data_IF_335329185516
#
_entry.id   IF_335329185516
#
_cell.length_a   1.000
_cell.length_b   1.000
_cell.length_c   1.000
_cell.angle_alpha   90.00
_cell.angle_beta   90.00
_cell.angle_gamma   90.00
#
_symmetry.space_group_name_H-M   'P 1'
#
loop_
_entity.id
_entity.type
_entity.pdbx_description
1 polymer ?
#
# COMPACT_ATOMS: atom_id res chain seq x y z
N UNK A 1 -2.27 -0.66 6.40
CA UNK A 1 -1.77 -0.89 5.28
C UNK A 1 0.20 -1.17 5.88
N UNK A 2 0.88 -0.18 6.58
CA UNK A 2 1.88 -0.70 7.01
C UNK A 2 1.78 -1.87 7.98
N UNK A 3 0.76 -2.06 8.86
CA UNK A 3 0.63 -3.57 9.16
C UNK A 3 0.12 -4.50 8.86
N UNK A 4 -0.32 -4.31 7.12
CA UNK A 4 -0.50 -5.33 6.38
C UNK A 4 1.24 -5.79 6.09
N UNK A 5 1.82 -5.07 5.64
CA UNK A 5 3.34 -5.35 5.27
C UNK A 5 4.09 -5.85 6.53
N UNK A 6 3.54 -5.65 7.51
CA UNK A 6 4.35 -6.54 8.96
C UNK A 6 4.26 -8.17 9.36
N UNK A 7 2.91 -8.55 8.25
CA UNK A 7 2.50 -9.79 8.97
C UNK A 7 2.45 -10.56 6.97
N UNK A 8 2.45 -10.09 6.08
CA UNK A 8 2.37 -10.60 4.83
C UNK A 8 4.04 -9.91 4.49
N UNK A 9 4.56 -10.59 3.30
CA UNK A 9 5.35 -10.36 2.24
C UNK A 9 4.73 -9.69 1.20
N UNK A 10 3.89 -8.51 0.62
CA UNK A 10 2.59 -7.81 0.14
C UNK A 10 3.42 -7.87 -1.22
N UNK A 11 4.30 -9.07 -1.83
CA UNK A 11 5.32 -9.17 -3.01
C UNK A 11 4.76 -8.11 -4.25
N UNK A 12 3.60 -7.77 -4.11
CA UNK A 12 2.75 -6.97 -5.46
C UNK A 12 2.61 -5.84 -5.04
N UNK A 13 3.42 -4.72 -4.17
CA UNK A 13 3.07 -3.20 -4.06
C UNK A 13 3.80 -2.81 -5.57
N UNK A 14 2.20 -2.43 -6.00
CA UNK A 14 1.92 -1.61 -7.34
C UNK A 14 1.25 -0.69 -7.02
N UNK A 15 0.75 0.24 -8.28
CA UNK A 15 0.02 1.36 -8.22
C UNK A 15 -1.73 0.97 -8.59
N UNK A 16 -1.77 -0.53 -8.85
CA UNK A 16 -2.97 -0.92 -9.17
C UNK A 16 -3.50 -1.92 -8.32
N UNK A 17 -2.89 -2.08 -7.08
CA UNK A 17 -3.28 -2.94 -6.26
C UNK A 17 -3.50 -2.46 -4.69
N UNK A 18 -3.95 -0.76 -5.14
CA UNK A 18 -4.32 -0.01 -4.30
C UNK A 18 -5.72 0.57 -4.83
N UNK A 19 -6.28 0.57 -3.81
CA UNK A 19 -7.67 0.73 -4.41
C UNK A 19 -8.84 1.59 -3.69
N UNK A 20 -9.46 2.87 -3.67
CA UNK A 20 -10.19 3.45 -2.39
C UNK A 20 -11.35 2.84 -2.43
N UNK A 21 -12.12 2.89 -1.10
CA UNK A 21 -13.05 2.51 -0.98
C UNK A 21 -14.70 3.43 -1.39
N UNK A 22 -15.08 3.26 -1.02
CA UNK A 22 -17.06 3.85 -1.78
C UNK A 22 -17.83 4.38 -0.87
N UNK A 23 -18.56 5.28 -1.25
CA UNK A 23 -19.17 6.07 -0.62
C UNK A 23 -18.84 6.58 0.85
N UNK A 24 -19.02 6.51 2.45
CA UNK A 24 -18.85 6.79 3.68
C UNK A 24 -17.19 6.42 3.68
N UNK A 25 -16.55 5.33 2.97
CA UNK A 25 -15.24 4.58 2.98
C UNK A 25 -14.01 5.30 2.06
N UNK A 26 -14.79 5.88 0.97
CA UNK A 26 -13.84 6.81 -0.27
C UNK A 26 -12.85 7.20 0.45
N UNK A 27 -12.87 7.55 1.82
CA UNK A 27 -10.94 8.18 2.30
C UNK A 27 -10.20 7.17 3.01
N UNK A 28 -10.54 6.17 2.62
CA UNK A 28 -9.91 4.21 3.30
C UNK A 28 -9.21 3.67 1.96
N UNK A 29 -7.69 3.56 1.69
CA UNK A 29 -7.12 3.08 0.93
C UNK A 29 -7.23 1.41 1.63
N UNK A 30 -7.29 0.66 0.22
CA UNK A 30 -7.44 -1.17 0.18
C UNK A 30 -5.98 -1.34 -0.20
N UNK A 31 -5.71 -2.13 0.09
CA UNK A 31 -4.69 -3.34 -0.62
C UNK A 31 -5.07 -4.20 -1.08
N UNK A 32 -5.28 -4.44 -2.16
CA UNK A 32 -5.62 -5.65 -3.05
C UNK A 32 -4.88 -6.78 -3.80
N UNK A 33 -5.24 -7.78 -4.30
CA UNK A 33 -3.88 -9.02 -4.91
C UNK A 33 -3.41 -9.52 -4.11
N UNK A 34 -4.03 -10.46 -3.00
CA UNK A 34 -2.54 -11.31 -2.06
C UNK A 34 -2.39 -12.34 -2.06
N UNK A 35 -2.49 -12.60 -3.68
CA UNK A 35 -2.25 -13.73 -4.16
C UNK A 35 -0.66 -14.36 -3.92
N UNK A 36 0.02 -13.34 -3.99
CA UNK A 36 1.42 -13.69 -3.77
C UNK A 36 2.06 -13.35 -2.39
N UNK A 37 1.09 -12.79 -1.67
CA UNK A 37 1.54 -12.72 -0.18
C UNK A 37 1.58 -14.38 0.59
N UNK A 38 3.37 -13.96 0.84
CA UNK A 38 3.17 -15.36 2.14
C UNK A 38 2.94 -14.85 3.26
N UNK A 39 2.11 -15.73 3.96
CA UNK A 39 1.82 -14.80 5.54
C UNK A 39 3.24 -15.61 6.17
N UNK A 40 3.59 -14.82 7.68
CA UNK A 40 4.59 -15.29 8.32
C UNK A 40 4.68 -14.54 9.89
N UNK A 41 4.74 -15.88 10.37
CA UNK A 41 4.63 -16.19 12.00
C UNK A 41 5.46 -14.44 12.44
N UNK A 42 5.41 -13.56 13.25
CA UNK A 42 6.28 -12.22 13.52
C UNK A 42 7.82 -12.98 14.00
N UNK A 43 7.30 -14.25 14.94
CA UNK A 43 8.77 -14.45 15.63
C UNK A 43 9.37 -15.86 15.53
N UNK A 44 8.87 -16.06 13.82
CA UNK A 44 9.96 -17.01 13.15
C UNK A 44 10.24 -16.76 11.65
N UNK A 45 10.61 -15.04 12.15
CA UNK A 45 11.58 -15.04 10.57
C UNK A 45 12.95 -15.37 10.37
N UNK A 46 13.17 -16.42 9.52
CA UNK A 46 14.55 -16.26 9.42
C UNK A 46 14.69 -16.58 7.80
N UNK A 47 15.88 -15.88 7.20
CA UNK A 47 16.39 -16.01 5.73
C UNK A 47 16.20 -17.20 4.95
N UNK A 48 16.33 -18.25 6.02
CA UNK A 48 16.06 -19.19 4.67
C UNK A 48 15.15 -20.21 4.36
N UNK A 49 14.04 -19.06 4.90
CA UNK A 49 12.66 -19.58 4.98
C UNK A 49 11.88 -19.42 3.39
N UNK A 50 12.52 -18.17 3.13
CA UNK A 50 11.83 -17.54 2.20
C UNK A 50 12.02 -18.39 0.45
N UNK A 51 11.08 -18.69 -0.52
CA UNK A 51 11.08 -19.25 -1.09
C UNK A 51 11.29 -17.83 -2.14
N UNK A 52 12.13 -18.48 -3.34
CA UNK A 52 12.93 -17.41 -4.26
C UNK A 52 11.55 -16.99 -5.48
N UNK A 53 11.12 -16.19 -5.86
CA UNK A 53 9.87 -16.03 -6.64
C UNK A 53 10.16 -15.23 -8.06
N UNK A 54 10.13 -15.75 -9.02
CA UNK A 54 10.61 -15.42 -10.34
C UNK A 54 9.50 -13.67 -10.31
N UNK A 55 10.19 -12.47 -10.05
CA UNK A 55 9.61 -11.43 -10.00
C UNK A 55 9.35 -10.75 -11.89
N UNK A 56 9.99 -11.58 -12.54
CA UNK A 56 9.49 -10.97 -14.08
C UNK A 56 8.19 -10.78 -14.43
N UNK A 57 7.07 -11.79 -13.81
CA UNK A 57 5.60 -11.40 -14.25
C UNK A 57 5.04 -10.24 -13.64
N UNK A 58 5.97 -9.30 -12.42
CA UNK A 58 5.32 -8.45 -12.21
C UNK A 58 5.95 -7.09 -13.34
N UNK A 59 5.11 -6.02 -12.58
CA UNK A 59 5.80 -4.42 -12.94
C UNK A 59 7.29 -4.18 -12.78
N UNK A 60 8.78 -4.52 -13.65
CA UNK A 60 9.92 -4.19 -13.02
C UNK A 60 10.13 -2.59 -12.34
N UNK A 61 9.51 -1.97 -12.43
CA UNK A 61 9.49 -0.40 -11.79
C UNK A 61 9.54 -0.32 -10.46
N UNK A 62 8.12 -0.71 -9.77
CA UNK A 62 8.25 -1.15 -8.14
C UNK A 62 9.33 -2.12 -7.65
N UNK A 63 9.31 -2.88 -8.65
CA UNK A 63 10.27 -4.16 -7.82
C UNK A 63 11.36 -3.54 -7.13
N UNK A 64 11.80 -4.01 -5.68
CA UNK A 64 13.22 -3.74 -4.64
C UNK A 64 14.71 -4.54 -5.87
N UNK A 65 15.67 -3.60 -5.75
CA UNK A 65 16.78 -3.68 -6.15
C UNK A 65 17.21 -5.67 -5.69
N UNK A 66 16.57 -5.77 -4.64
CA UNK A 66 16.85 -7.43 -4.47
C UNK A 66 16.48 -8.64 -5.20
N UNK A 67 14.75 -7.80 -5.07
CA UNK A 67 14.05 -8.72 -6.09
C UNK A 67 14.59 -9.43 -8.04
N UNK A 68 15.20 -8.02 -8.28
CA UNK A 68 15.71 -8.00 -9.19
C UNK A 68 17.11 -8.75 -9.41
N UNK A 69 17.73 -9.04 -8.12
CA UNK A 69 18.82 -9.56 -8.65
C UNK A 69 18.79 -11.36 -7.89
N UNK A 70 17.32 -11.62 -8.22
CA UNK A 70 16.64 -13.10 -7.34
C UNK A 70 16.94 -13.63 -5.80
N UNK A 71 17.21 -12.30 -5.25
CA UNK A 71 17.36 -12.49 -4.04
C UNK A 71 15.65 -12.91 -3.40
N UNK A 72 15.57 -13.18 -2.42
CA UNK A 72 14.56 -13.66 -1.95
C UNK A 72 13.75 -12.84 -0.92
N UNK A 73 12.52 -12.15 -1.39
CA UNK A 73 11.91 -10.96 -1.04
C UNK A 73 11.73 -10.99 0.74
N UNK A 74 11.58 -9.82 1.16
CA UNK A 74 11.36 -10.04 2.99
C UNK A 74 10.41 -8.52 3.01
N UNK A 75 10.70 -8.27 4.07
CA UNK A 75 9.59 -6.72 4.40
C UNK A 75 10.11 -5.86 3.98
N UNK A 76 11.69 -5.75 3.81
CA UNK A 76 12.08 -4.39 3.45
C UNK A 76 12.05 -3.91 1.99
N UNK A 77 11.73 -5.48 1.11
CA UNK A 77 11.51 -5.21 -0.18
C UNK A 77 10.31 -4.53 -0.52
N UNK A 78 9.29 -4.90 0.13
CA UNK A 78 7.66 -4.06 0.37
C UNK A 78 7.82 -2.42 0.58
N UNK A 79 8.86 -2.22 1.22
CA UNK A 79 9.08 -0.83 1.58
C UNK A 79 9.87 -0.19 0.80
N UNK A 80 10.25 -0.52 0.07
CA UNK A 80 11.63 -0.23 -0.73
C UNK A 80 10.25 -0.15 -1.97
N UNK A 81 9.58 -1.19 -2.23
CA UNK A 81 8.29 -0.60 -3.61
C UNK A 81 7.85 0.76 -3.25
N UNK A 82 7.26 0.79 -1.79
CA UNK A 82 6.30 1.42 -1.38
C UNK A 82 6.74 3.01 -1.59
N UNK A 83 8.40 2.97 -1.56
CA UNK A 83 9.33 4.19 -1.50
C UNK A 83 8.92 4.76 -2.58
N UNK A 84 9.28 3.89 -3.93
CA UNK A 84 9.33 3.81 -5.83
C UNK A 84 8.09 4.81 -6.13
N UNK A 85 6.69 4.02 -5.18
CA UNK A 85 5.56 4.68 -5.70
C UNK A 85 5.21 5.94 -4.94
N UNK A 86 5.71 6.39 -3.82
CA UNK A 86 5.29 7.20 -3.48
C UNK A 86 6.43 8.71 -4.37
N UNK A 87 7.43 8.16 -4.36
CA UNK A 87 8.29 9.49 -5.52
C UNK A 87 7.94 9.40 -7.20
N UNK A 88 7.00 8.47 -7.45
CA UNK A 88 6.20 8.38 -8.60
C UNK A 88 4.99 9.28 -8.32
N UNK A 89 4.25 9.27 -7.51
CA UNK A 89 2.89 10.02 -7.16
C UNK A 89 4.11 11.72 -7.69
N UNK A 90 4.90 11.56 -6.66
CA UNK A 90 5.40 13.31 -6.12
C UNK A 90 6.13 13.97 -7.71
N UNK A 91 6.56 12.96 -8.53
CA UNK A 91 7.10 13.12 -9.81
C UNK A 91 6.76 12.91 -11.03
N UNK A 92 5.44 11.64 -11.20
CA UNK A 92 4.35 11.18 -12.53
C UNK A 92 5.41 10.08 -13.07
N UNK A 93 6.54 10.14 -12.78
CA UNK A 93 7.94 9.21 -13.39
C UNK A 93 8.75 8.64 -12.12
N UNK A 94 9.31 7.63 -12.44
CA UNK A 94 10.91 6.84 -12.21
C UNK A 94 11.69 7.32 -13.32
N UNK A 95 12.79 7.09 -12.72
CA UNK A 95 14.44 7.61 -13.52
C UNK A 95 14.36 6.00 -14.85
N UNK A 96 13.46 5.45 -14.08
CA UNK A 96 14.05 4.05 -15.32
C UNK A 96 12.82 3.35 -15.98
N UNK A 97 11.73 4.62 -15.88
CA UNK A 97 10.99 4.16 -16.92
C UNK A 97 10.86 4.93 -18.46
N UNK A 98 10.98 4.22 -19.61
CA UNK A 98 10.65 4.54 -21.04
C UNK A 98 11.55 3.86 -21.71
N UNK A 99 12.11 2.71 -20.66
CA UNK A 99 13.51 1.87 -21.51
C UNK A 99 12.93 1.29 -22.39
N UNK A 100 13.07 1.31 -23.93
CA UNK A 100 13.12 0.86 -24.80
C UNK A 100 13.66 -0.70 -24.82
N UNK A 101 13.21 -1.92 -24.18
CA UNK A 101 13.57 -3.29 -24.65
C UNK A 101 12.54 -4.53 -24.58
N UNK A 102 13.23 -5.58 -25.06
CA UNK A 102 12.45 -6.77 -24.93
C UNK A 102 12.11 -7.35 -22.98
N UNK A 103 11.50 -7.99 -22.63
CA UNK A 103 11.19 -7.91 -21.62
C UNK A 103 12.23 -8.33 -20.29
N UNK A 104 13.36 -9.51 -20.61
CA UNK A 104 14.08 -9.76 -20.10
C UNK A 104 15.28 -8.93 -20.17
N UNK A 105 15.57 -7.80 -20.73
CA UNK A 105 16.49 -6.84 -21.39
C UNK A 105 15.62 -5.63 -20.25
N UNK A 106 14.84 -5.38 -20.42
CA UNK A 106 14.07 -4.70 -19.31
C UNK A 106 14.24 -4.61 -17.76
N UNK A 107 14.07 -6.03 -17.51
CA UNK A 107 14.31 -6.27 -16.25
C UNK A 107 15.69 -6.18 -15.98
N UNK A 108 16.65 -6.09 -16.41
CA UNK A 108 18.06 -6.12 -16.73
C UNK A 108 18.56 -4.40 -16.63
N UNK A 109 18.25 -3.53 -17.55
CA UNK A 109 18.22 -2.49 -17.71
C UNK A 109 17.59 -1.50 -16.21
N UNK A 110 16.07 -2.06 -16.04
CA UNK A 110 15.28 -1.29 -15.20
C UNK A 110 16.69 -1.32 -13.87
N UNK A 111 16.93 -2.85 -13.49
CA UNK A 111 18.18 -3.47 -12.62
C UNK A 111 19.14 -2.44 -11.81
N UNK A 112 20.21 -2.05 -13.94
CA UNK A 112 21.11 -1.61 -13.55
C UNK A 112 20.91 0.05 -13.18
N UNK A 113 19.84 0.21 -13.66
CA UNK A 113 19.33 2.24 -13.48
C UNK A 113 19.09 2.09 -12.14
N UNK A 114 18.32 1.33 -11.68
CA UNK A 114 18.31 1.67 -10.28
C UNK A 114 19.39 1.88 -9.17
N UNK A 115 20.28 0.74 -9.51
CA UNK A 115 21.17 0.18 -8.63
C UNK A 115 22.63 1.79 -9.31
N UNK A 116 22.06 2.36 -10.20
CA UNK A 116 22.92 3.63 -10.75
C UNK A 116 22.64 4.79 -9.68
N UNK A 117 21.05 4.77 -9.36
CA UNK A 117 20.74 6.13 -8.94
C UNK A 117 20.39 5.78 -7.46
N UNK A 118 21.06 6.71 -6.66
CA UNK A 118 21.36 6.51 -5.11
C UNK A 118 20.13 7.41 -4.54
N UNK A 119 19.75 6.84 -3.57
CA UNK A 119 18.84 8.69 -2.56
C UNK A 119 18.24 10.02 -2.82
N UNK A 120 19.30 10.02 -2.62
CA UNK A 120 19.76 12.00 -3.01
C UNK A 120 19.27 12.22 -4.20
N UNK A 121 19.62 11.41 -5.32
CA UNK A 121 19.34 11.76 -6.81
C UNK A 121 18.10 11.47 -7.42
N UNK A 122 17.54 10.00 -6.66
CA UNK A 122 16.24 9.59 -6.52
C UNK A 122 15.10 10.62 -6.26
N UNK A 123 15.91 11.49 -4.92
CA UNK A 123 14.64 12.29 -4.24
C UNK A 123 15.08 13.81 -4.62
N UNK A 124 16.08 14.02 -5.44
CA UNK A 124 16.05 15.72 -5.92
C UNK A 124 15.01 15.91 -5.89
N UNK A 125 15.07 17.31 -5.33
CA UNK A 125 13.24 18.29 -5.05
C UNK A 125 12.91 17.74 -4.57
N UNK A 126 12.35 16.64 -3.68
CA UNK A 126 11.40 16.60 -2.63
C UNK A 126 11.81 16.86 -1.22
N UNK A 127 10.93 16.96 -0.11
CA UNK A 127 11.35 16.85 0.79
C UNK A 127 12.43 15.93 1.53
N UNK A 128 13.27 15.87 2.17
CA UNK A 128 14.64 15.38 2.86
C UNK A 128 13.89 14.33 3.70
N UNK A 129 13.02 13.87 4.20
CA UNK A 129 12.22 13.03 4.39
C UNK A 129 12.01 11.72 2.98
N UNK A 130 12.10 11.97 2.25
CA UNK A 130 12.08 10.65 1.37
C UNK A 130 13.42 9.97 1.18
N UNK A 131 14.57 10.91 1.20
CA UNK A 131 15.80 10.72 1.23
C UNK A 131 16.13 9.46 2.23
N UNK A 132 15.94 10.00 3.95
CA UNK A 132 15.58 9.19 4.87
C UNK A 132 14.91 8.18 5.27
N UNK A 133 13.57 7.96 4.15
CA UNK A 133 13.06 6.70 4.47
C UNK A 133 14.11 6.01 3.37
N UNK A 134 14.41 6.19 2.30
CA UNK A 134 15.47 5.21 1.34
C UNK A 134 16.62 4.87 2.24
N UNK A 135 17.19 5.72 2.80
CA UNK A 135 18.44 5.63 3.64
C UNK A 135 17.99 4.43 4.92
N UNK A 136 16.87 4.74 5.50
CA UNK A 136 16.10 4.00 6.41
C UNK A 136 16.17 2.22 6.03
N UNK A 137 15.05 2.48 4.74
CA UNK A 137 14.68 1.20 4.09
C UNK A 137 16.07 0.48 4.05
N UNK A 138 17.10 0.82 2.95
CA UNK A 138 18.26 0.22 2.30
C UNK A 138 18.88 -0.34 3.57
N UNK A 139 18.60 0.29 4.73
CA UNK A 139 19.91 -0.03 5.96
C UNK A 139 19.40 -1.40 6.71
N UNK A 140 18.21 -2.11 6.26
CA UNK A 140 17.28 -2.89 7.14
C UNK A 140 17.96 -3.67 6.24
N UNK A 141 18.52 -5.25 7.40
CA UNK A 141 18.41 -6.60 6.78
C UNK A 141 17.00 -7.54 6.57
N UNK A 142 17.73 -8.55 6.08
CA UNK A 142 16.40 -9.46 5.59
C UNK A 142 15.40 -9.98 6.85
N UNK A 143 16.23 -9.45 7.91
CA UNK A 143 15.57 -10.38 9.37
C UNK A 143 15.20 -8.98 10.01
N UNK A 144 15.22 -8.29 9.69
CA UNK A 144 15.00 -6.92 10.65
C UNK A 144 13.01 -6.92 10.19
N UNK A 145 12.61 -6.46 11.55
CA UNK A 145 11.31 -5.71 11.63
C UNK A 145 11.53 -4.36 11.53
N UNK A 146 10.73 -3.54 10.16
CA UNK A 146 11.02 -2.45 10.06
C UNK A 146 10.29 -1.50 11.52
N UNK A 147 10.71 -0.36 12.00
CA UNK A 147 9.77 0.40 12.18
C UNK A 147 9.10 1.26 11.85
N UNK A 148 7.77 0.75 11.53
CA UNK A 148 6.74 1.18 10.76
C UNK A 148 6.44 2.50 11.51
N UNK A 149 6.40 2.72 12.69
CA UNK A 149 5.67 4.01 13.50
C UNK A 149 6.90 5.06 13.21
N UNK A 150 8.27 4.80 13.14
CA UNK A 150 9.26 5.81 12.76
C UNK A 150 9.20 6.30 11.21
N UNK A 151 8.68 5.23 10.75
CA UNK A 151 8.17 5.69 9.18
C UNK A 151 7.29 6.83 8.97
N UNK A 152 5.95 6.63 9.53
CA UNK A 152 4.60 7.14 9.92
C UNK A 152 4.99 8.56 10.48
N UNK A 153 5.42 8.86 11.20
CA UNK A 153 6.30 9.83 11.86
C UNK A 153 6.94 10.67 11.29
N UNK A 154 7.86 10.09 10.11
CA UNK A 154 8.63 10.61 9.35
C UNK A 154 7.82 11.61 8.59
N UNK A 155 6.75 11.05 7.75
CA UNK A 155 5.98 11.81 7.26
C UNK A 155 4.94 12.72 7.50
N UNK A 156 4.41 12.17 8.76
CA UNK A 156 3.25 13.34 9.51
C UNK A 156 4.04 14.53 9.68
N UNK A 157 5.15 14.40 10.79
CA UNK A 157 5.79 15.49 10.86
C UNK A 157 6.35 16.06 9.44
N UNK A 158 6.57 15.82 8.50
CA UNK A 158 6.62 16.80 6.86
C UNK A 158 5.06 17.51 6.90
N UNK A 159 3.90 16.73 6.93
CA UNK A 159 2.84 17.06 6.84
C UNK A 159 2.12 17.93 7.12
N UNK A 160 3.00 18.17 8.55
CA UNK A 160 2.46 19.10 10.02
C UNK A 160 2.80 19.99 9.50
N UNK A 161 4.59 20.21 8.75
CA UNK A 161 5.18 21.35 8.40
C UNK A 161 4.65 22.17 7.44
N UNK A 162 4.04 21.49 6.65
CA UNK A 162 3.62 22.06 5.51
C UNK A 162 2.56 22.67 5.49
N UNK A 163 1.94 22.78 6.85
CA UNK A 163 0.44 23.57 7.22
C UNK A 163 -0.41 22.48 6.85
N UNK A 164 -0.49 21.72 6.78
CA UNK A 164 -1.77 20.46 6.16
C UNK A 164 -2.34 19.90 7.28
N UNK A 165 -3.74 19.97 7.32
CA UNK A 165 -4.60 19.25 8.02
C UNK A 165 -4.96 17.76 7.96
N UNK A 166 -5.28 16.63 8.72
CA UNK A 166 -5.65 15.70 8.08
C UNK A 166 -7.25 15.46 8.28
N UNK A 167 -7.76 16.69 6.87
CA UNK A 167 -9.31 15.71 6.39
C UNK A 167 -9.97 15.63 6.14
N UNK A 168 -8.99 14.45 5.34
CA UNK A 168 -9.34 13.47 4.41
C UNK A 168 -9.82 13.78 3.05
N UNK A 169 -9.20 14.86 2.35
CA UNK A 169 -9.59 15.72 1.06
C UNK A 169 -8.32 15.77 0.25
N UNK A 170 -8.86 14.65 -0.82
CA UNK A 170 -7.61 14.46 -1.59
C UNK A 170 -7.43 15.11 -2.92
N UNK A 171 -6.85 15.34 -3.79
CA UNK A 171 -6.52 15.82 -5.03
C UNK A 171 -8.37 15.63 -6.23
N UNK A 172 -8.79 14.37 -5.83
CA UNK A 172 -9.79 13.67 -6.96
C UNK A 172 -10.56 13.95 -6.15
N UNK A 173 -10.61 14.77 -4.94
CA UNK A 173 -12.02 14.82 -3.83
C UNK A 173 -12.22 15.94 -4.52
N UNK A 174 -11.65 17.46 -4.49
CA UNK A 174 -11.91 18.43 -5.23
C UNK A 174 -11.99 18.44 -6.51
N UNK A 175 -11.75 18.13 -7.55
CA UNK A 175 -11.83 18.12 -8.80
C UNK A 175 -13.46 17.26 -9.21
N UNK A 176 -13.72 16.32 -8.19
CA UNK A 176 -15.01 15.92 -8.08
C UNK A 176 -16.61 17.17 -7.72
N UNK A 177 -15.75 17.71 -6.16
CA UNK A 177 -16.77 18.84 -5.54
C UNK A 177 -16.53 19.75 -6.99
N UNK A 178 -15.56 20.04 -8.04
CA UNK A 178 -15.41 21.20 -8.58
C UNK A 178 -16.87 20.65 -10.13
N UNK A 179 -16.60 19.66 -10.29
CA UNK A 179 -17.76 19.03 -11.50
C UNK A 179 -18.95 18.53 -10.86
N UNK A 180 -19.22 18.52 -9.92
CA UNK A 180 -20.62 18.68 -9.26
C UNK A 180 -21.18 19.97 -8.78
N UNK A 181 -20.47 21.06 -9.13
CA UNK A 181 -20.68 22.89 -8.66
C UNK A 181 -21.08 22.88 -7.06
N UNK A 182 -20.60 22.39 -6.61
CA UNK A 182 -20.80 22.31 -5.14
C UNK A 182 -19.91 23.58 -4.51
N UNK A 183 -20.65 24.72 -4.19
CA UNK A 183 -19.61 25.69 -4.12
C UNK A 183 -19.26 25.60 -2.87
N UNK A 184 -17.55 26.35 -2.55
CA UNK A 184 -16.45 26.11 -1.17
C UNK A 184 -16.95 26.54 0.19
N UNK A 185 -18.49 27.17 0.46
CA UNK A 185 -18.77 27.44 1.43
C UNK A 185 -19.44 26.06 2.45
N UNK A 186 -20.31 25.06 1.60
CA UNK A 186 -20.41 23.96 2.39
C UNK A 186 -19.73 22.70 2.92
N UNK A 187 -18.28 23.50 3.12
CA UNK A 187 -16.97 22.40 3.64
C UNK A 187 -18.54 21.95 5.33
N UNK A 188 -18.49 20.65 5.54
CA UNK A 188 -18.61 20.38 7.36
C UNK A 188 -17.30 20.57 7.91
N UNK A 189 -17.27 21.33 8.38
CA UNK A 189 -16.42 21.58 9.86
C UNK A 189 -16.60 20.74 10.84
N UNK A 190 -15.54 19.60 11.16
CA UNK A 190 -15.48 18.38 11.95
C UNK A 190 -16.51 18.70 13.69
N UNK A 191 -16.97 19.58 14.04
CA UNK A 191 -17.67 20.30 15.10
C UNK A 191 -19.17 20.22 14.84
N UNK A 192 -20.01 19.36 14.05
CA UNK A 192 -21.08 19.23 14.31
C UNK A 192 -21.40 17.92 14.33
N UNK A 193 -21.02 17.39 14.14
CA UNK A 193 -21.36 15.44 14.66
C UNK A 193 -21.52 15.09 16.07
N UNK A 194 -21.39 15.87 16.89
CA UNK A 194 -21.73 15.36 18.60
C UNK A 194 -22.86 15.77 19.39
N UNK A 195 -23.97 16.25 18.79
CA UNK A 195 -24.95 16.80 20.08
C UNK A 195 -26.35 15.68 19.40
N UNK A 196 -26.71 14.65 18.61
CA UNK A 196 -27.23 14.11 18.98
C UNK A 196 -27.00 12.63 19.28
N UNK A 197 -27.05 12.71 20.37
CA UNK A 197 -27.43 11.41 21.34
C UNK A 197 -28.17 11.47 22.70
N UNK A 198 -29.42 11.48 21.59
CA UNK A 198 -30.63 11.65 22.80
C UNK A 198 -31.39 9.97 22.62
N UNK A 199 -31.23 9.30 23.66
CA UNK A 199 -31.91 8.10 24.28
C UNK A 199 -32.74 7.37 22.96
N UNK A 200 -33.03 6.42 22.65
CA UNK A 200 -34.00 5.62 22.55
C UNK A 200 -33.89 3.80 22.45
N UNK A 201 -34.69 3.46 23.31
CA UNK A 201 -34.37 1.66 23.78
C UNK A 201 -34.21 0.62 22.95
N UNK A 202 -33.79 -0.20 23.77
CA UNK A 202 -33.20 -1.76 23.31
C UNK A 202 -35.37 -2.71 22.44
N UNK A 203 -34.77 -3.23 21.28
CA UNK A 203 -35.61 -4.54 21.15
C UNK A 203 -34.68 -5.49 20.19
N UNK A 204 -34.65 -6.70 20.64
CA UNK A 204 -33.62 -7.73 19.66
C UNK A 204 -34.51 -8.29 19.17
N UNK A 205 -33.96 -8.56 17.56
CA UNK A 205 -34.43 -9.09 16.81
C UNK A 205 -34.04 -10.98 16.53
N UNK A 206 -34.43 -11.88 16.44
CA UNK A 206 -35.12 -13.25 16.52
C UNK A 206 -34.31 -14.24 14.92
N UNK A 207 -33.06 -14.90 15.76
CA UNK A 207 -33.07 -16.25 14.27
C UNK A 207 -33.98 -16.83 13.84
N UNK A 208 -34.09 -16.32 12.56
CA UNK A 208 -34.93 -17.50 11.50
C UNK A 208 -34.15 -18.01 10.67
N UNK A 209 -33.97 -19.63 10.51
CA UNK A 209 -32.83 -20.40 9.45
C UNK A 209 -33.92 -21.40 9.58
N UNK A 210 -34.05 -21.44 7.79
CA UNK A 210 -35.07 -22.71 7.65
C UNK A 210 -34.19 -23.66 6.55
N UNK A 211 -34.08 -24.32 7.15
CA UNK A 211 -33.56 -26.00 6.20
C UNK A 211 -34.34 -26.48 5.23
N UNK A 212 -33.73 -26.65 3.75
CA UNK A 212 -34.54 -27.13 3.09
C UNK A 212 -33.67 -28.97 2.53
N UNK A 213 -34.79 -29.73 3.37
CA UNK A 213 -34.65 -30.81 3.04
C UNK A 213 -34.89 -31.70 1.97
N UNK A 214 -34.77 -32.15 0.99
CA UNK A 214 -34.50 -33.00 0.17
C UNK A 214 -34.26 -34.32 0.19
N UNK A 215 -35.28 -35.60 0.18
CA UNK A 215 -35.05 -36.66 -0.16
C UNK A 215 -35.50 -37.54 -0.97
N UNK A 216 -34.55 -37.65 -1.86
CA UNK A 216 -35.13 -38.95 -3.11
C UNK A 216 -34.34 -40.48 -2.54
N UNK A 217 -35.16 -41.11 -2.14
CA UNK A 217 -34.79 -42.69 -2.34
C UNK A 217 -34.52 -43.14 -3.19
N UNK A 218 -33.61 -44.50 -3.67
CA UNK A 218 -33.79 -45.69 -4.34
C UNK A 218 -32.47 -46.19 -4.30
N UNK A 219 -31.77 -47.29 -3.40
CA UNK A 219 -32.63 -48.69 -3.10
C UNK A 219 -31.76 -49.98 -3.53
N UNK A 220 -30.95 -50.48 -2.94
CA UNK A 220 -30.20 -52.07 -3.16
C UNK A 220 -30.82 -52.49 -4.41
N UNK A 221 -29.87 -53.46 -5.34
CA UNK A 221 -28.08 -54.14 -4.74
C UNK A 221 -27.50 -54.15 -5.64
#
# INVERSE_FOLDING_TARGET
MLELMAINNGQNVNTENFLLGVGERANIVYMTDLGLAIYRHPDRWGSSSTPRVDIRARPPQYASINGHLGVAQSRRDDLEALGYMLVYFMRGRLPWQGLKAKRDAKYLLVSVKKQATGASELCAGLPTEFVDYFNYVHDLRDEDRPDYQYLRKTFTKLFHRQGFEYDNIFDWTNREFQRLGLDAEELPTSNSVNEKRGVDTAKPWGCGVQDVTEATRGRKR
#
